data_IF_334234282759
#
_entry.id   IF_334234282759
#
_cell.length_a   1.000
_cell.length_b   1.000
_cell.length_c   1.000
_cell.angle_alpha   90.00
_cell.angle_beta   90.00
_cell.angle_gamma   90.00
#
_symmetry.space_group_name_H-M   'P 1'
#
loop_
_entity.id
_entity.type
_entity.pdbx_description
1 polymer ?
#
# COMPACT_ATOMS: atom_id res chain seq x y z
N UNK A 1 -23.10 46.50 -22.36
CA UNK A 1 -23.88 45.11 -22.45
C UNK A 1 -23.12 44.18 -22.41
N UNK A 2 -21.89 44.18 -23.03
CA UNK A 2 -20.93 42.92 -23.17
C UNK A 2 -19.94 42.63 -22.18
N UNK A 3 -19.83 43.92 -21.22
CA UNK A 3 -18.48 43.17 -19.99
C UNK A 3 -18.78 42.41 -18.85
N UNK A 4 -20.44 42.61 -18.64
CA UNK A 4 -20.96 42.00 -17.79
C UNK A 4 -21.45 40.94 -18.01
N UNK A 5 -21.58 40.53 -19.63
CA UNK A 5 -22.09 38.89 -19.81
C UNK A 5 -20.31 38.17 -20.07
N UNK A 6 -19.73 38.91 -20.92
CA UNK A 6 -17.88 38.15 -20.34
C UNK A 6 -18.06 37.88 -18.79
N UNK A 7 -17.65 38.48 -18.04
CA UNK A 7 -17.35 38.46 -16.62
C UNK A 7 -18.08 37.19 -16.02
N UNK A 8 -19.13 37.29 -16.67
CA UNK A 8 -20.31 35.79 -15.97
C UNK A 8 -19.77 34.79 -16.16
N UNK A 9 -19.83 34.83 -17.86
CA UNK A 9 -19.71 33.38 -18.40
C UNK A 9 -17.56 32.86 -17.99
N UNK A 10 -17.38 33.92 -17.76
CA UNK A 10 -15.88 33.83 -17.40
C UNK A 10 -15.99 32.85 -15.69
N UNK A 11 -17.12 33.25 -15.44
CA UNK A 11 -17.14 32.98 -13.90
C UNK A 11 -17.53 31.59 -13.68
N UNK A 12 -18.76 31.34 -14.95
CA UNK A 12 -19.24 30.22 -14.97
C UNK A 12 -18.35 29.28 -15.18
N UNK A 13 -17.66 28.77 -16.11
CA UNK A 13 -16.16 28.70 -16.51
C UNK A 13 -15.39 27.97 -15.60
N UNK A 14 -14.90 29.06 -14.89
CA UNK A 14 -13.83 28.56 -13.73
C UNK A 14 -14.48 28.11 -12.62
N UNK A 15 -15.96 27.83 -12.49
CA UNK A 15 -16.87 27.12 -11.52
C UNK A 15 -16.78 25.76 -11.99
N UNK A 16 -17.29 25.35 -13.30
CA UNK A 16 -16.82 24.24 -14.11
C UNK A 16 -15.78 23.44 -13.84
N UNK A 17 -14.76 24.43 -14.05
CA UNK A 17 -13.15 23.92 -13.89
C UNK A 17 -13.19 23.31 -12.58
N UNK A 18 -13.14 24.23 -11.96
CA UNK A 18 -13.25 23.97 -10.74
C UNK A 18 -13.55 22.73 -9.84
N UNK A 19 -14.99 22.70 -10.19
CA UNK A 19 -16.00 21.59 -9.69
C UNK A 19 -15.66 20.50 -10.70
N UNK A 20 -15.00 20.66 -11.85
CA UNK A 20 -14.62 19.04 -12.47
C UNK A 20 -13.43 18.51 -11.76
N UNK A 21 -12.55 19.53 -11.31
CA UNK A 21 -11.28 19.18 -10.51
C UNK A 21 -11.13 18.77 -9.33
N UNK A 22 -12.29 19.17 -8.66
CA UNK A 22 -12.71 18.50 -7.52
C UNK A 22 -13.41 17.35 -7.21
N UNK A 23 -14.40 16.94 -8.26
CA UNK A 23 -15.43 15.61 -8.58
C UNK A 23 -14.22 14.74 -9.07
N UNK A 24 -13.00 15.24 -9.89
CA UNK A 24 -11.44 13.97 -10.44
C UNK A 24 -11.10 13.91 -9.05
N UNK A 25 -10.63 14.60 -8.37
CA UNK A 25 -9.97 14.47 -6.97
C UNK A 25 -10.90 14.00 -6.38
N UNK A 26 -11.91 13.57 -5.89
CA UNK A 26 -12.82 12.90 -5.03
C UNK A 26 -12.91 11.40 -5.81
N UNK A 27 -13.47 11.05 -6.74
CA UNK A 27 -13.19 10.21 -7.73
C UNK A 27 -11.74 8.81 -7.37
N UNK A 28 -10.75 10.01 -7.10
CA UNK A 28 -9.53 9.40 -7.68
C UNK A 28 -9.66 9.02 -6.12
N UNK A 29 -9.52 9.88 -5.00
CA UNK A 29 -9.40 9.22 -4.02
C UNK A 29 -10.70 8.17 -3.06
N UNK A 30 -11.83 7.83 -3.79
CA UNK A 30 -12.69 7.18 -3.34
C UNK A 30 -11.85 5.82 -4.34
N UNK A 31 -11.93 6.05 -5.33
CA UNK A 31 -10.90 4.85 -6.34
C UNK A 31 -9.72 4.36 -5.25
N UNK A 32 -8.79 5.25 -4.75
CA UNK A 32 -7.88 4.47 -3.68
C UNK A 32 -8.15 3.99 -2.59
N UNK A 33 -8.97 4.31 -2.03
CA UNK A 33 -9.78 3.92 -0.63
C UNK A 33 -9.87 2.51 -1.27
N UNK A 34 -10.76 2.36 -2.07
CA UNK A 34 -11.75 0.87 -2.74
C UNK A 34 -10.13 0.35 -3.21
N UNK A 35 -9.14 0.39 -3.73
CA UNK A 35 -8.01 -0.84 -4.03
C UNK A 35 -7.32 -0.99 -2.61
N UNK A 36 -7.35 -0.40 -1.67
CA UNK A 36 -7.29 -0.64 -0.29
C UNK A 36 -8.07 -1.77 0.44
N UNK A 37 -9.22 -1.69 0.42
CA UNK A 37 -9.82 -2.54 1.00
C UNK A 37 -10.81 -3.93 0.35
N UNK A 38 -10.61 -3.77 -0.92
CA UNK A 38 -10.89 -4.36 -2.09
C UNK A 38 -10.00 -5.61 -2.19
N UNK A 39 -10.44 -6.61 -2.98
CA UNK A 39 -9.55 -7.99 -3.19
C UNK A 39 -7.88 -7.42 -3.86
N UNK A 40 -6.77 -7.64 -3.73
CA UNK A 40 -5.67 -7.14 -3.68
C UNK A 40 -5.06 -7.60 -5.32
N UNK A 41 -4.15 -7.18 -5.99
CA UNK A 41 -3.46 -7.83 -6.75
C UNK A 41 -2.83 -9.09 -6.41
N UNK A 42 -2.41 -9.90 -7.23
CA UNK A 42 -0.79 -11.14 -7.16
C UNK A 42 -1.73 -12.22 -6.57
N UNK A 43 -1.38 -13.49 -6.42
CA UNK A 43 -1.34 -14.85 -6.38
C UNK A 43 -2.17 -15.29 -4.80
N UNK A 44 -3.08 -15.13 -4.76
CA UNK A 44 -3.41 -16.25 -3.51
C UNK A 44 -3.34 -17.34 -3.50
N UNK A 45 -2.67 -17.69 -2.15
CA UNK A 45 -2.32 -19.29 -1.62
C UNK A 45 -2.65 -19.32 0.14
N UNK A 46 -3.43 -20.24 0.38
CA UNK A 46 -3.39 -20.47 1.65
C UNK A 46 -1.94 -21.20 2.09
N UNK A 47 -1.86 -21.65 3.30
CA UNK A 47 -1.07 -22.08 4.18
C UNK A 47 -1.07 -23.43 3.90
N UNK A 48 -1.81 -24.12 3.79
CA UNK A 48 -2.11 -25.98 3.68
C UNK A 48 -1.97 -25.98 1.88
N UNK A 49 -2.45 -25.08 0.85
CA UNK A 49 -1.89 -25.06 -0.57
C UNK A 49 -0.42 -25.16 -0.36
N UNK A 50 0.34 -24.07 0.39
CA UNK A 50 1.63 -24.21 0.01
C UNK A 50 2.62 -25.25 0.87
N UNK A 51 1.87 -25.90 1.62
CA UNK A 51 2.28 -27.17 2.09
C UNK A 51 2.34 -28.31 1.45
N UNK A 52 0.71 -28.38 0.77
CA UNK A 52 0.85 -29.73 -0.26
C UNK A 52 1.35 -29.37 -1.16
N UNK A 53 1.99 -28.24 -1.91
CA UNK A 53 2.55 -28.04 -3.53
C UNK A 53 4.37 -28.53 -2.63
N UNK A 54 4.34 -28.31 -1.75
CA UNK A 54 5.86 -28.71 -1.60
C UNK A 54 6.11 -30.00 -0.95
N UNK A 55 4.97 -30.83 -0.34
CA UNK A 55 5.00 -32.36 -0.33
C UNK A 55 4.84 -33.22 -1.93
N UNK A 56 3.87 -32.25 -2.61
CA UNK A 56 3.84 -33.33 -3.57
C UNK A 56 4.87 -32.91 -4.93
N UNK A 57 5.69 -32.09 -4.81
CA UNK A 57 6.83 -31.30 -5.95
C UNK A 57 8.17 -31.63 -5.88
N UNK A 58 8.77 -32.71 -6.62
CA UNK A 58 10.45 -33.16 -5.89
C UNK A 58 11.37 -31.84 -6.07
N UNK A 59 12.05 -31.82 -4.93
CA UNK A 59 13.12 -30.79 -4.73
C UNK A 59 14.15 -30.52 -5.92
N UNK A 60 14.61 -31.80 -6.40
CA UNK A 60 15.22 -31.37 -7.72
C UNK A 60 14.49 -30.15 -9.37
N UNK A 61 13.35 -29.99 -9.09
CA UNK A 61 13.39 -29.35 -10.04
C UNK A 61 12.67 -27.94 -9.56
N UNK A 62 13.06 -27.74 -8.40
CA UNK A 62 12.28 -26.50 -7.92
C UNK A 62 13.62 -25.36 -7.47
N UNK A 63 13.58 -24.25 -8.15
CA UNK A 63 14.47 -23.46 -7.42
C UNK A 63 14.08 -22.80 -6.22
N UNK A 64 15.19 -22.65 -5.70
CA UNK A 64 14.82 -22.49 -3.99
C UNK A 64 14.98 -21.01 -4.04
N UNK A 65 14.17 -19.52 -3.73
CA UNK A 65 14.37 -17.89 -4.21
C UNK A 65 15.05 -17.39 -2.91
N UNK A 66 14.33 -17.90 -1.68
CA UNK A 66 14.51 -17.10 -0.41
C UNK A 66 15.64 -17.79 0.21
N UNK A 67 16.90 -17.13 0.52
CA UNK A 67 17.66 -17.26 1.59
C UNK A 67 16.98 -17.52 3.30
N UNK A 68 17.59 -18.69 3.84
CA UNK A 68 17.67 -19.77 4.88
C UNK A 68 17.64 -18.38 5.77
N UNK A 69 17.61 -16.70 6.09
CA UNK A 69 17.57 -16.22 6.86
C UNK A 69 16.57 -15.24 7.60
N UNK A 70 15.85 -15.74 9.03
CA UNK A 70 14.95 -15.12 9.52
C UNK A 70 15.38 -13.95 10.40
N UNK A 71 14.79 -12.91 10.03
CA UNK A 71 14.79 -11.24 10.69
C UNK A 71 13.81 -11.19 11.63
N UNK A 72 14.11 -10.84 12.89
CA UNK A 72 13.55 -10.06 13.91
C UNK A 72 13.53 -8.62 13.98
N UNK A 73 12.94 -7.97 14.30
CA UNK A 73 13.28 -6.46 14.97
C UNK A 73 12.84 -6.06 16.37
N UNK A 74 13.19 -5.74 17.20
CA UNK A 74 13.12 -4.98 18.87
C UNK A 74 13.69 -4.11 18.74
N UNK A 75 12.83 -2.86 18.46
CA UNK A 75 12.96 -1.36 19.11
C UNK A 75 12.24 -0.82 20.26
N UNK A 76 12.93 -1.18 21.33
CA UNK A 76 11.84 -0.72 22.50
C UNK A 76 11.76 0.90 22.51
N UNK A 77 10.20 1.02 22.78
CA UNK A 77 9.70 2.07 22.83
C UNK A 77 9.98 2.78 24.03
N UNK A 78 10.07 2.04 25.33
CA UNK A 78 10.74 3.04 26.44
C UNK A 78 11.66 3.72 26.37
N UNK A 79 12.53 2.71 26.41
CA UNK A 79 13.97 2.97 26.56
C UNK A 79 15.17 2.01 25.27
N UNK A 80 15.09 2.94 24.51
CA UNK A 80 16.28 2.57 23.37
C UNK A 80 17.40 1.45 23.80
N UNK A 81 18.07 1.63 24.87
CA UNK A 81 19.09 1.55 25.07
C UNK A 81 18.73 -0.29 25.96
N UNK A 82 17.86 -0.18 26.33
CA UNK A 82 16.73 -1.58 26.64
C UNK A 82 16.70 -2.52 25.38
N UNK A 83 17.34 -3.13 25.20
CA UNK A 83 17.21 -4.58 24.33
C UNK A 83 16.63 -5.94 25.29
N UNK A 84 16.28 -6.00 26.09
CA UNK A 84 15.49 -6.86 27.03
C UNK A 84 14.37 -7.33 26.74
N UNK A 85 13.70 -8.48 25.64
CA UNK A 85 12.97 -8.64 24.80
C UNK A 85 11.86 -9.21 25.66
N UNK A 86 10.59 -9.12 26.16
CA UNK A 86 9.25 -9.61 26.82
C UNK A 86 9.35 -11.02 26.56
N UNK A 87 9.68 -11.54 27.95
CA UNK A 87 9.31 -13.25 28.13
C UNK A 87 8.34 -13.71 27.03
N UNK A 88 6.94 -13.46 26.69
CA UNK A 88 6.36 -13.76 25.45
C UNK A 88 6.64 -13.59 24.23
N UNK A 89 7.40 -12.48 24.00
CA UNK A 89 7.77 -12.17 22.07
C UNK A 89 9.28 -13.48 22.42
N UNK A 90 9.98 -13.16 23.73
CA UNK A 90 11.29 -14.06 23.40
C UNK A 90 10.56 -15.92 22.86
N UNK A 91 10.06 -16.06 23.59
CA UNK A 91 9.09 -17.72 23.57
C UNK A 91 8.47 -17.61 21.78
N UNK A 92 7.95 -16.49 21.56
CA UNK A 92 7.62 -16.86 20.26
C UNK A 92 9.58 -16.57 19.16
N UNK A 93 10.14 -16.03 19.22
CA UNK A 93 11.03 -15.72 18.87
C UNK A 93 11.68 -17.38 18.83
N UNK A 94 11.74 -17.72 20.19
CA UNK A 94 12.49 -19.24 20.42
C UNK A 94 11.97 -20.46 19.24
N UNK A 95 10.55 -20.34 19.16
CA UNK A 95 10.36 -21.44 18.47
C UNK A 95 10.38 -21.23 16.66
N UNK A 96 10.67 -20.05 16.57
CA UNK A 96 11.47 -19.60 15.42
C UNK A 96 12.33 -20.80 15.13
N UNK A 97 13.19 -20.09 15.83
CA UNK A 97 14.76 -20.26 15.99
C UNK A 97 15.08 -22.14 16.05
N UNK A 98 14.33 -22.57 16.89
CA UNK A 98 14.50 -23.77 17.68
C UNK A 98 13.87 -24.83 16.42
N UNK A 99 13.06 -24.56 15.67
CA UNK A 99 12.34 -25.31 14.16
C UNK A 99 13.26 -25.37 13.28
N UNK A 100 13.67 -23.88 13.24
CA UNK A 100 15.13 -23.84 11.98
C UNK A 100 16.98 -23.41 12.19
N UNK A 101 17.30 -24.66 12.71
CA UNK A 101 18.52 -24.50 13.41
C UNK A 101 19.73 -24.73 12.41
N UNK A 102 19.61 -24.92 10.93
CA UNK A 102 20.37 -24.39 10.25
C UNK A 102 20.36 -22.83 9.31
N UNK A 103 19.03 -22.40 9.81
CA UNK A 103 19.07 -20.82 9.16
C UNK A 103 19.68 -19.83 9.83
N UNK A 104 20.15 -18.73 9.39
CA UNK A 104 20.54 -17.62 9.98
C UNK A 104 19.66 -16.91 10.66
N UNK A 105 20.09 -16.82 12.04
CA UNK A 105 18.83 -15.75 12.68
C UNK A 105 19.71 -14.23 13.02
N UNK A 106 19.19 -13.19 12.73
CA UNK A 106 19.16 -12.01 12.61
C UNK A 106 18.35 -11.27 13.65
N UNK A 107 18.58 -10.79 14.86
CA UNK A 107 17.87 -9.58 15.50
C UNK A 107 18.24 -8.17 15.35
N UNK A 108 17.24 -7.59 15.00
CA UNK A 108 17.33 -6.26 14.92
C UNK A 108 16.93 -5.04 15.80
N UNK A 109 18.22 -4.18 16.45
CA UNK A 109 18.02 -3.59 17.53
C UNK A 109 18.27 -2.33 17.28
N UNK A 110 17.97 -1.20 18.00
CA UNK A 110 18.36 0.22 18.00
C UNK A 110 19.51 0.89 17.16
N UNK A 111 21.01 0.17 17.69
CA UNK A 111 21.94 0.45 17.23
C UNK A 111 22.45 -0.09 15.88
N UNK A 112 22.27 -1.15 15.59
CA UNK A 112 22.79 -2.16 14.97
C UNK A 112 21.85 -2.22 13.35
N UNK A 113 20.57 -1.69 13.95
CA UNK A 113 19.36 -1.34 12.68
C UNK A 113 20.06 -0.16 12.29
N UNK A 114 20.08 1.16 12.89
CA UNK A 114 20.81 2.37 12.23
C UNK A 114 22.08 2.27 11.75
N UNK A 115 22.60 1.37 12.28
CA UNK A 115 24.13 0.96 11.25
C UNK A 115 23.64 0.25 10.01
N UNK A 116 22.94 -0.57 9.73
CA UNK A 116 22.59 -0.84 8.65
C UNK A 116 22.29 0.52 7.28
N UNK A 117 20.92 0.78 8.05
CA UNK A 117 20.68 2.05 7.13
C UNK A 117 21.51 2.84 7.09
N UNK A 118 22.37 3.43 7.56
CA UNK A 118 23.69 4.41 7.52
C UNK A 118 24.74 3.91 6.50
N UNK A 119 24.76 2.29 6.24
CA UNK A 119 25.75 1.67 5.63
C UNK A 119 25.59 1.27 4.23
N UNK A 120 24.43 1.16 4.09
CA UNK A 120 23.80 0.09 2.86
C UNK A 120 22.86 0.92 2.46
N UNK A 121 22.36 2.00 2.83
CA UNK A 121 21.32 3.24 2.30
C UNK A 121 21.38 4.68 2.88
N UNK A 122 22.54 5.19 2.61
CA UNK A 122 23.01 6.32 3.68
C UNK A 122 22.07 7.33 3.06
N UNK A 123 21.58 7.55 1.09
CA UNK A 123 20.58 8.32 1.19
C UNK A 123 19.12 8.10 2.12
N UNK A 124 18.90 6.91 2.77
CA UNK A 124 17.31 7.25 3.79
C UNK A 124 17.41 7.65 5.19
N UNK A 125 19.02 7.54 5.51
CA UNK A 125 19.23 7.53 6.92
C UNK A 125 18.84 9.21 7.27
N UNK A 126 19.06 10.24 7.02
CA UNK A 126 18.14 11.25 7.87
C UNK A 126 16.38 11.34 7.75
N UNK A 127 15.72 10.41 6.41
CA UNK A 127 14.68 10.06 6.90
C UNK A 127 14.31 9.03 7.50
N UNK A 128 15.24 8.19 8.03
CA UNK A 128 14.88 6.90 9.08
C UNK A 128 15.41 7.77 10.51
N UNK A 129 16.28 8.29 10.39
CA UNK A 129 16.41 9.38 12.00
C UNK A 129 15.27 10.34 11.95
N UNK A 130 14.91 10.46 11.16
CA UNK A 130 13.55 11.41 11.32
C UNK A 130 12.13 10.73 12.11
N UNK A 131 12.34 9.58 11.89
CA UNK A 131 11.01 8.84 12.98
C UNK A 131 11.10 8.71 14.05
N UNK A 132 10.18 9.60 14.65
CA UNK A 132 10.34 9.82 15.92
C UNK A 132 9.50 8.66 16.68
N UNK A 133 8.79 7.72 16.03
CA UNK A 133 8.34 6.40 16.61
C UNK A 133 8.96 4.88 16.14
N UNK A 134 9.65 4.63 17.00
CA UNK A 134 10.25 3.05 16.87
C UNK A 134 9.36 2.24 15.98
N UNK A 135 8.09 2.11 15.97
CA UNK A 135 7.41 1.32 15.05
C UNK A 135 7.56 1.67 13.89
N UNK A 136 7.74 3.20 13.52
CA UNK A 136 7.34 3.55 11.92
C UNK A 136 9.31 2.73 11.34
N UNK A 137 10.00 3.12 12.72
CA UNK A 137 11.32 2.37 11.83
C UNK A 137 11.63 1.24 11.55
N UNK A 138 10.77 0.48 13.04
CA UNK A 138 10.73 -1.27 12.68
C UNK A 138 10.09 -1.49 11.43
N UNK A 139 9.02 -0.63 10.79
CA UNK A 139 8.34 -0.94 9.56
C UNK A 139 9.57 -0.33 8.38
N UNK A 140 9.98 0.56 8.29
CA UNK A 140 10.75 0.74 7.47
C UNK A 140 11.56 0.08 7.27
N UNK A 141 12.60 -0.72 8.65
CA UNK A 141 13.63 -1.31 8.47
C UNK A 141 13.47 -2.83 7.65
N UNK A 142 12.54 -3.44 8.35
CA UNK A 142 11.93 -4.28 7.27
C UNK A 142 11.66 -4.09 6.18
N UNK A 143 11.63 -3.80 4.76
CA UNK A 143 11.50 -3.36 3.84
C UNK A 143 13.08 -3.18 3.61
N UNK A 144 13.82 -2.55 4.04
CA UNK A 144 14.96 -2.61 3.42
C UNK A 144 16.00 -3.40 4.03
N UNK A 145 15.66 -4.52 4.75
CA UNK A 145 16.09 -5.99 5.01
C UNK A 145 15.59 -6.93 4.38
N UNK A 146 14.50 -7.58 3.35
CA UNK A 146 13.83 -7.49 2.24
C UNK A 146 14.74 -7.46 0.82
N UNK A 147 14.54 -5.89 1.11
CA UNK A 147 15.71 -5.37 -0.48
C UNK A 147 17.32 -6.24 -0.48
N UNK A 148 17.90 -5.66 0.90
CA UNK A 148 19.17 -6.33 1.03
C UNK A 148 19.70 -7.49 1.01
N UNK A 149 18.93 -8.45 1.90
CA UNK A 149 19.43 -9.73 2.46
C UNK A 149 18.55 -10.91 2.11
N UNK A 150 16.83 -10.61 1.28
CA UNK A 150 16.22 -11.28 1.38
C UNK A 150 15.71 -12.01 2.65
N UNK A 151 15.62 -12.98 2.48
CA UNK A 151 15.08 -13.90 4.19
C UNK A 151 13.18 -14.09 3.89
N UNK A 152 13.62 -14.30 5.30
CA UNK A 152 12.04 -14.39 5.78
C UNK A 152 12.00 -13.49 7.34
N UNK A 153 11.03 -12.14 7.03
CA UNK A 153 10.86 -11.33 8.05
C UNK A 153 9.57 -11.67 9.20
N UNK A 154 9.80 -11.96 9.92
CA UNK A 154 8.48 -11.89 11.56
C UNK A 154 8.06 -11.28 12.32
N UNK A 155 7.44 -10.64 12.79
CA UNK A 155 7.15 -9.94 13.86
C UNK A 155 7.32 -10.69 15.04
N UNK A 156 8.07 -10.17 16.10
CA UNK A 156 7.98 -10.26 17.63
C UNK A 156 6.96 -11.00 18.42
N UNK A 157 5.68 -11.07 18.11
CA UNK A 157 4.59 -11.19 18.78
C UNK A 157 3.91 -12.48 17.53
N UNK A 158 4.65 -13.26 16.60
CA UNK A 158 4.11 -14.26 15.65
C UNK A 158 5.47 -15.21 15.89
N UNK A 159 4.43 -16.49 16.44
CA UNK A 159 5.64 -17.73 16.07
C UNK A 159 5.78 -18.83 15.28
N UNK A 160 6.58 -19.17 15.30
CA UNK A 160 6.30 -20.39 14.03
C UNK A 160 6.15 -21.69 14.84
N UNK A 161 4.89 -22.18 14.28
CA UNK A 161 4.78 -23.50 14.77
C UNK A 161 4.74 -24.96 13.35
N UNK A 162 5.50 -24.02 12.48
CA UNK A 162 6.06 -25.94 11.35
C UNK A 162 7.68 -25.11 10.97
N UNK A 163 7.92 -25.66 9.93
CA UNK A 163 9.33 -25.67 9.21
C UNK A 163 8.94 -24.46 7.99
N UNK A 164 9.38 -23.39 7.61
CA UNK A 164 9.55 -22.36 6.69
C UNK A 164 9.85 -22.64 5.41
N UNK A 165 10.50 -23.78 5.43
CA UNK A 165 11.01 -24.23 3.82
C UNK A 165 10.43 -24.44 2.85
N UNK A 166 8.77 -24.60 3.15
CA UNK A 166 8.08 -24.59 2.08
C UNK A 166 7.89 -23.16 1.40
N UNK A 167 8.19 -21.90 2.19
CA UNK A 167 7.41 -21.17 1.63
C UNK A 167 8.84 -20.54 0.95
N UNK A 168 10.04 -20.92 0.64
CA UNK A 168 11.39 -20.26 0.38
C UNK A 168 11.18 -20.73 -1.75
N UNK A 169 10.04 -21.34 -1.82
CA UNK A 169 9.96 -21.34 -3.68
C UNK A 169 9.01 -20.39 -4.14
N UNK A 170 9.12 -19.09 -3.32
CA UNK A 170 8.01 -18.11 -3.81
C UNK A 170 9.05 -17.38 -3.76
N UNK A 171 9.36 -16.18 -4.67
CA UNK A 171 10.18 -14.95 -5.20
C UNK A 171 10.07 -14.16 -4.05
N UNK A 172 8.82 -13.53 -4.20
CA UNK A 172 8.69 -12.40 -3.22
C UNK A 172 7.46 -12.64 -2.76
N UNK A 173 6.98 -12.44 -1.46
CA UNK A 173 5.39 -12.72 -0.73
C UNK A 173 5.28 -11.83 0.38
N UNK A 174 3.83 -11.63 0.97
CA UNK A 174 3.48 -11.14 2.02
C UNK A 174 2.51 -12.15 2.44
N UNK A 175 2.19 -11.74 3.87
CA UNK A 175 0.94 -12.23 4.57
C UNK A 175 -0.76 -11.51 4.20
N UNK A 176 -1.58 -12.31 4.22
CA UNK A 176 -2.94 -11.58 3.68
C UNK A 176 -3.92 -11.79 5.06
N UNK A 177 -4.60 -11.30 5.90
CA UNK A 177 -5.44 -11.50 6.64
C UNK A 177 -7.10 -11.69 5.98
N UNK A 178 -7.05 -11.72 4.71
CA UNK A 178 -8.22 -11.55 3.97
C UNK A 178 -9.17 -10.44 4.00
N UNK A 179 -9.96 -10.22 3.24
CA UNK A 179 -11.08 -9.46 2.67
C UNK A 179 -10.32 -7.29 2.78
N UNK A 180 -9.08 -7.65 1.81
CA UNK A 180 -7.91 -6.49 1.81
C UNK A 180 -7.47 -6.08 2.77
N UNK A 181 -7.30 -7.36 3.83
CA UNK A 181 -5.68 -6.75 4.73
C UNK A 181 -4.38 -7.20 4.62
N UNK A 182 -3.24 -7.08 3.56
CA UNK A 182 -2.57 -7.02 4.02
C UNK A 182 -1.60 -6.20 4.92
N UNK A 183 -0.89 -7.81 5.36
CA UNK A 183 -0.18 -7.86 6.30
C UNK A 183 1.52 -7.44 6.14
N UNK A 184 2.24 -6.47 6.96
CA UNK A 184 3.76 -6.51 7.10
C UNK A 184 4.57 -7.02 8.10
N UNK A 185 3.44 -8.17 8.41
CA UNK A 185 4.22 -9.12 10.52
C UNK A 185 5.37 -9.99 9.49
N UNK A 186 4.66 -10.20 8.55
CA UNK A 186 5.61 -11.43 7.99
C UNK A 186 5.53 -11.67 6.71
N UNK A 187 6.94 -11.42 5.78
CA UNK A 187 7.36 -11.12 4.77
C UNK A 187 8.49 -12.02 4.08
N UNK A 188 8.27 -12.81 3.07
CA UNK A 188 9.44 -13.28 2.46
C UNK A 188 9.78 -12.58 1.15
N UNK A 189 11.17 -12.68 1.05
CA UNK A 189 11.92 -12.05 -0.34
C UNK A 189 13.23 -13.00 -1.05
N UNK A 190 13.18 -13.58 -2.19
CA UNK A 190 14.78 -12.94 -2.69
C UNK A 190 15.96 -11.58 -2.67
N UNK A 191 16.58 -11.67 -2.34
CA UNK A 191 17.38 -10.17 -2.73
C UNK A 191 17.59 -9.57 -3.56
N UNK A 192 17.59 -8.16 -2.93
CA UNK A 192 17.22 -7.46 -4.53
C UNK A 192 15.88 -7.31 -5.50
N UNK A 193 14.84 -8.28 -5.14
CA UNK A 193 13.36 -8.21 -5.72
C UNK A 193 13.07 -6.90 -5.95
N UNK A 194 13.06 -6.65 -7.34
CA UNK A 194 12.12 -5.57 -8.41
C UNK A 194 11.36 -4.44 -6.66
N UNK A 195 10.54 -5.39 -7.14
CA UNK A 195 9.40 -4.88 -5.87
C UNK A 195 9.65 -3.88 -4.05
N UNK A 196 10.84 -4.65 -3.28
CA UNK A 196 11.27 -4.24 -2.32
C UNK A 196 12.42 -2.86 -3.29
N UNK A 197 12.56 -2.77 -4.21
CA UNK A 197 13.12 -2.09 -4.55
C UNK A 197 12.52 -0.67 -4.92
N UNK A 198 11.00 -0.88 -5.13
CA UNK A 198 9.93 -0.30 -5.59
C UNK A 198 9.67 0.62 -4.35
N UNK A 199 9.31 -0.45 -3.44
CA UNK A 199 9.03 -0.22 -1.93
C UNK A 199 9.68 1.02 -1.42
N UNK A 200 11.11 0.49 -1.16
CA UNK A 200 12.17 1.21 -0.56
C UNK A 200 12.20 2.46 -0.77
N UNK A 201 12.24 2.64 -2.09
CA UNK A 201 12.24 4.10 -3.10
C UNK A 201 11.34 4.93 -2.96
N UNK A 202 10.11 4.05 -2.83
CA UNK A 202 8.90 5.17 -2.63
C UNK A 202 8.30 5.80 -1.48
N UNK A 203 8.86 5.14 -0.82
CA UNK A 203 8.82 5.04 0.95
C UNK A 203 9.67 7.02 1.59
N UNK A 204 11.07 7.22 0.48
CA UNK A 204 11.51 8.23 0.58
C UNK A 204 10.57 9.34 0.31
N UNK A 205 9.52 9.17 -1.00
CA UNK A 205 8.86 10.29 -1.70
C UNK A 205 7.34 10.49 -0.59
N UNK A 206 7.09 9.03 -0.23
CA UNK A 206 6.30 9.43 1.32
C UNK A 206 6.87 10.68 2.28
N UNK A 207 7.72 9.93 2.82
CA UNK A 207 8.00 10.67 4.13
C UNK A 207 8.35 12.67 3.65
N UNK A 208 8.23 12.80 2.53
CA UNK A 208 8.70 14.48 1.86
C UNK A 208 7.70 15.06 1.25
N UNK A 209 6.55 14.81 1.01
CA UNK A 209 5.88 15.12 -0.10
C UNK A 209 4.40 14.83 0.59
N UNK A 210 3.92 15.79 1.79
CA UNK A 210 2.31 15.94 2.24
C UNK A 210 1.90 17.47 3.02
N UNK A 211 1.23 18.24 2.83
CA UNK A 211 1.15 19.23 3.53
C UNK A 211 -0.36 18.71 4.48
N UNK A 212 -0.80 17.65 4.50
CA UNK A 212 -1.87 16.68 5.13
C UNK A 212 -0.79 15.60 6.13
N UNK A 213 0.30 15.49 6.89
CA UNK A 213 1.29 15.48 6.99
C UNK A 213 1.01 14.23 8.66
N UNK A 214 0.01 14.41 9.19
CA UNK A 214 -1.14 13.91 10.10
C UNK A 214 -1.69 12.26 9.43
N UNK A 215 -2.15 12.45 8.39
CA UNK A 215 -2.22 11.10 7.67
C UNK A 215 -1.79 10.56 6.58
N UNK A 216 -0.14 11.51 6.23
CA UNK A 216 0.54 10.51 5.14
C UNK A 216 1.39 10.28 6.15
N UNK A 217 1.55 10.22 7.72
CA UNK A 217 2.35 10.40 8.96
C UNK A 217 1.47 8.54 9.09
N UNK A 218 0.66 8.14 9.23
CA UNK A 218 0.12 7.34 9.39
C UNK A 218 0.10 6.39 8.50
N UNK A 219 0.21 6.64 7.76
CA UNK A 219 0.05 5.58 6.09
C UNK A 219 2.01 4.88 6.00
N UNK A 220 2.68 6.03 5.98
CA UNK A 220 4.07 5.28 5.64
C UNK A 220 4.93 5.52 6.86
N UNK A 221 5.99 4.10 7.28
CA UNK A 221 6.15 2.98 6.66
C UNK A 221 5.13 1.90 6.68
N UNK A 222 4.40 1.77 7.77
CA UNK A 222 3.36 1.19 7.72
C UNK A 222 2.11 0.27 6.90
N UNK A 223 1.31 -0.52 6.94
CA UNK A 223 0.60 -1.56 6.23
C UNK A 223 -0.38 -0.92 5.32
N UNK A 224 -0.77 0.52 5.36
CA UNK A 224 -1.12 1.13 4.28
C UNK A 224 -0.36 1.34 3.23
N UNK A 225 0.86 1.88 3.28
CA UNK A 225 1.63 1.81 2.44
C UNK A 225 2.40 1.14 1.80
N UNK A 226 2.65 -0.22 2.60
CA UNK A 226 2.84 -1.84 1.29
C UNK A 226 1.59 -1.99 0.91
N UNK A 227 0.33 -1.72 1.20
CA UNK A 227 -0.95 -2.48 0.40
C UNK A 227 -0.91 -0.97 -0.93
N UNK A 228 -0.28 -0.23 -0.79
CA UNK A 228 -0.83 1.03 -2.20
C UNK A 228 0.75 0.52 -2.79
N UNK A 229 1.85 0.03 -2.24
CA UNK A 229 3.09 -0.29 -3.04
C UNK A 229 2.65 -1.31 -3.96
N UNK A 230 2.10 -2.22 -3.27
CA UNK A 230 1.63 -3.67 -3.85
C UNK A 230 1.04 -3.85 -5.10
N UNK A 231 -0.23 -2.56 -4.67
CA UNK A 231 -1.28 -2.45 -5.81
C UNK A 231 -0.37 -1.36 -7.22
N UNK A 232 0.19 -0.73 -6.68
CA UNK A 232 0.93 0.09 -8.17
C UNK A 232 2.01 -0.81 -8.76
N UNK A 233 3.18 -1.44 -7.66
CA UNK A 233 3.63 -2.59 -8.28
C UNK A 233 2.73 -3.66 -9.14
N UNK A 234 1.96 -4.49 -8.77
CA UNK A 234 1.32 -5.04 -9.63
C UNK A 234 0.65 -4.87 -11.07
N UNK A 235 0.41 -2.92 -10.87
CA UNK A 235 -0.38 -2.58 -11.70
C UNK A 235 0.54 -2.06 -13.03
N UNK A 236 1.88 -1.84 -12.67
CA UNK A 236 3.21 -2.02 -13.82
C UNK A 236 3.54 -2.79 -14.42
N UNK A 237 2.93 -4.36 -13.78
CA UNK A 237 3.51 -5.89 -14.69
C UNK A 237 2.79 -5.58 -15.59
N UNK A 238 3.52 -6.41 -16.28
CA UNK A 238 2.92 -6.86 -18.02
C UNK A 238 1.96 -8.25 -17.76
N UNK A 239 1.78 -8.80 -18.88
CA UNK A 239 1.22 -10.15 -18.64
C UNK A 239 1.78 -11.46 -18.61
N UNK A 240 3.40 -11.46 -19.09
CA UNK A 240 3.64 -12.23 -18.94
C UNK A 240 5.02 -11.89 -17.80
N UNK A 241 4.71 -11.24 -17.09
CA UNK A 241 5.51 -10.76 -15.61
C UNK A 241 4.65 -11.91 -14.49
N UNK A 242 5.46 -12.72 -13.83
CA UNK A 242 5.12 -13.51 -12.57
C UNK A 242 4.81 -12.51 -11.17
N UNK A 243 3.28 -12.66 -11.32
CA UNK A 243 2.54 -12.12 -9.94
C UNK A 243 2.88 -12.78 -8.99
N UNK A 244 3.22 -11.85 -7.91
CA UNK A 244 3.52 -12.18 -6.70
C UNK A 244 2.68 -12.83 -5.84
N UNK A 245 3.12 -13.32 -5.08
CA UNK A 245 2.35 -14.24 -3.75
C UNK A 245 1.77 -13.55 -2.51
N UNK A 246 0.40 -13.87 -1.94
CA UNK A 246 0.34 -13.42 -0.86
C UNK A 246 -0.37 -14.99 -0.25
N UNK A 247 0.22 -15.08 1.06
CA UNK A 247 0.17 -16.11 2.07
C UNK A 247 -1.16 -15.60 3.00
N UNK A 248 -2.02 -16.61 2.55
CA UNK A 248 -3.52 -15.87 3.76
C UNK A 248 -2.89 -16.30 5.31
N UNK A 249 -3.71 -16.10 6.07
CA UNK A 249 -3.00 -15.55 7.26
C UNK A 249 -4.62 -15.26 7.79
N UNK A 250 -5.69 -15.39 7.52
CA UNK A 250 -7.30 -15.04 7.52
C UNK A 250 -7.63 -15.55 8.87
N UNK A 251 -7.79 -15.65 10.40
CA UNK A 251 -8.04 -16.10 11.66
C UNK A 251 -9.81 -16.13 11.61
N UNK A 252 -10.34 -15.88 10.98
CA UNK A 252 -12.17 -15.34 10.53
C UNK A 252 -12.70 -17.63 10.98
N UNK A 253 -13.76 -17.30 11.85
CA UNK A 253 -14.49 -18.41 11.43
C UNK A 253 -14.78 -19.09 9.98
N UNK A 254 -14.20 -20.11 9.53
CA UNK A 254 -14.25 -20.73 8.43
C UNK A 254 -13.32 -21.18 7.32
N UNK A 255 -12.46 -19.56 7.46
CA UNK A 255 -11.08 -19.48 6.89
C UNK A 255 -10.02 -20.91 7.11
N UNK A 256 -8.91 -20.66 5.80
CA UNK A 256 -8.11 -21.88 5.80
C UNK A 256 -7.14 -22.24 7.21
N UNK A 257 -7.10 -22.97 7.60
CA UNK A 257 -5.89 -22.96 9.20
C UNK A 257 -4.50 -22.64 8.90
N UNK A 258 -4.25 -21.89 9.68
CA UNK A 258 -2.66 -21.33 9.91
C UNK A 258 -1.68 -22.67 10.23
N UNK A 259 -0.51 -23.29 9.11
CA UNK A 259 0.10 -23.97 9.18
C UNK A 259 1.43 -23.70 9.94
N UNK A 260 2.57 -22.62 9.75
CA UNK A 260 3.24 -22.34 9.49
C UNK A 260 3.51 -21.41 11.40
N UNK A 261 2.55 -20.58 11.12
CA UNK A 261 2.40 -18.88 12.00
C UNK A 261 1.33 -19.41 13.49
N UNK A 262 1.89 -19.00 14.03
CA UNK A 262 0.53 -19.28 15.25
C UNK A 262 0.88 -17.79 15.93
N UNK A 263 -0.13 -17.07 16.60
CA UNK A 263 0.32 -16.10 17.51
C UNK A 263 1.19 -16.16 19.19
N UNK A 264 2.04 -15.15 19.95
CA UNK A 264 2.30 -15.42 20.80
C UNK A 264 1.23 -15.05 21.57
N UNK A 265 0.95 -15.71 22.98
CA UNK A 265 0.41 -15.35 23.62
C UNK A 265 0.27 -13.78 24.22
N UNK A 266 -0.81 -13.50 24.48
CA UNK A 266 -0.99 -11.97 24.67
C UNK A 266 -0.70 -11.06 23.29
N UNK A 267 -0.12 -11.63 22.18
CA UNK A 267 -0.12 -11.00 20.65
C UNK A 267 -1.41 -10.12 20.29
N UNK A 268 -0.95 -9.04 19.57
CA UNK A 268 -2.19 -8.61 18.96
C UNK A 268 -3.17 -8.69 18.51
N UNK A 269 -4.40 -9.16 18.80
CA UNK A 269 -5.36 -9.85 17.99
C UNK A 269 -5.83 -8.46 17.75
N UNK A 270 -5.24 -7.45 16.86
CA UNK A 270 -5.57 -6.30 15.96
C UNK A 270 -6.92 -6.28 15.04
N UNK A 271 -7.44 -7.79 15.09
CA UNK A 271 -8.72 -8.31 14.53
C UNK A 271 -9.91 -7.54 15.14
N UNK A 272 -9.77 -7.20 16.32
CA UNK A 272 -11.51 -6.58 16.41
C UNK A 272 -11.91 -5.65 16.00
N UNK A 273 -10.73 -4.36 16.04
CA UNK A 273 -10.86 -3.10 15.32
C UNK A 273 -11.16 -3.47 13.48
N UNK A 274 -10.63 -4.29 12.88
CA UNK A 274 -10.39 -4.04 11.18
C UNK A 274 -11.61 -4.76 10.82
N UNK A 275 -12.68 -5.60 11.66
CA UNK A 275 -13.68 -5.65 11.33
C UNK A 275 -14.91 -4.97 11.68
N UNK A 276 -14.51 -4.29 12.84
CA UNK A 276 -15.74 -2.91 12.95
C UNK A 276 -15.57 -1.25 12.14
N UNK A 277 -14.01 -1.29 11.18
CA UNK A 277 -13.82 -0.08 10.73
C UNK A 277 -14.19 -0.54 9.19
N UNK A 278 -13.98 -1.91 8.61
CA UNK A 278 -14.15 -2.04 7.44
C UNK A 278 -15.66 -1.25 6.99
N UNK A 279 -16.73 -2.04 7.31
CA UNK A 279 -17.98 -1.08 7.25
C UNK A 279 -18.36 0.49 7.44
N UNK A 280 -17.51 0.67 8.31
CA UNK A 280 -17.37 2.21 8.33
C UNK A 280 -16.74 3.05 7.42
N UNK A 281 -15.87 2.25 6.92
CA UNK A 281 -14.84 3.17 5.41
C UNK A 281 -15.95 2.66 4.38
N UNK A 282 -16.10 1.84 4.47
CA UNK A 282 -17.51 1.43 3.28
C UNK A 282 -18.53 2.36 3.50
N UNK A 283 -18.90 2.68 4.23
CA UNK A 283 -20.08 3.88 4.26
C UNK A 283 -19.42 5.47 4.36
N UNK A 284 -18.26 5.17 4.90
CA UNK A 284 -17.43 6.56 4.34
C UNK A 284 -17.42 7.04 2.37
N UNK A 285 -17.19 5.76 1.99
CA UNK A 285 -16.80 5.87 0.06
C UNK A 285 -17.75 5.99 -0.39
N UNK A 286 -18.99 5.10 0.32
CA UNK A 286 -20.18 5.20 -0.41
C UNK A 286 -20.59 6.86 -0.40
N UNK A 287 -20.74 7.27 1.06
CA UNK A 287 -21.20 8.91 1.11
C UNK A 287 -20.29 9.57 0.25
N UNK A 288 -19.27 9.20 0.15
CA UNK A 288 -18.34 10.73 -0.48
C UNK A 288 -18.33 10.36 -2.22
N UNK A 289 -18.63 9.29 -2.37
CA UNK A 289 -19.29 8.74 -3.94
C UNK A 289 -20.71 9.52 -4.22
N UNK A 290 -21.48 9.48 -3.02
CA UNK A 290 -23.01 10.28 -3.21
C UNK A 290 -22.79 11.91 -3.02
N UNK A 291 -22.28 12.31 -2.15
CA UNK A 291 -21.81 13.19 -2.08
C UNK A 291 -20.78 14.23 -3.82
N UNK A 292 -20.32 13.02 -4.11
CA UNK A 292 -19.61 13.80 -5.38
C UNK A 292 -20.77 13.46 -6.44
N UNK A 293 -21.30 12.95 -6.12
CA UNK A 293 -23.04 12.35 -7.97
C UNK A 293 -23.69 13.84 -7.17
N UNK A 294 -23.80 14.21 -6.50
CA UNK A 294 -24.59 15.02 -5.85
C UNK A 294 -24.46 16.48 -6.04
N UNK A 295 -22.75 17.01 -5.80
CA UNK A 295 -22.47 18.03 -6.35
C UNK A 295 -21.93 17.90 -8.14
N UNK A 296 -21.76 16.91 -8.65
CA UNK A 296 -21.88 17.02 -10.09
C UNK A 296 -23.25 17.61 -10.84
N UNK A 297 -24.20 16.86 -10.08
CA UNK A 297 -25.84 17.16 -10.45
C UNK A 297 -25.91 18.87 -10.01
N UNK A 298 -25.48 19.34 -8.76
CA UNK A 298 -25.93 20.65 -8.54
C UNK A 298 -25.15 21.56 -9.80
N UNK A 299 -23.72 21.49 -10.04
CA UNK A 299 -22.92 22.03 -10.99
C UNK A 299 -23.69 21.83 -12.39
N UNK A 300 -24.07 20.72 -12.35
CA UNK A 300 -24.72 20.31 -14.26
C UNK A 300 -26.47 20.99 -14.13
N UNK A 301 -27.07 21.06 -12.98
CA UNK A 301 -27.77 22.10 -13.12
C UNK A 301 -27.41 23.74 -12.95
N UNK A 302 -26.82 23.91 -12.34
CA UNK A 302 -25.96 25.58 -11.85
C UNK A 302 -25.77 25.84 -13.84
N UNK A 303 -24.99 25.38 -14.11
CA UNK A 303 -24.27 25.56 -15.12
C UNK A 303 -25.28 25.61 -16.61
N UNK A 304 -25.93 24.90 -16.37
CA UNK A 304 -27.44 24.81 -17.50
C UNK A 304 -27.23 24.41 -18.46
N UNK A 305 -27.78 23.46 -19.75
CA UNK A 305 -27.84 22.67 -20.66
C UNK A 305 -27.73 24.47 -21.89
N UNK A 306 -28.63 25.06 -21.74
CA UNK A 306 -28.41 26.43 -22.30
C UNK A 306 -27.63 27.28 -22.97
N UNK A 307 -26.33 27.12 -21.95
CA UNK A 307 -25.32 27.65 -22.16
C UNK A 307 -24.18 27.06 -23.46
N UNK A 308 -24.51 26.06 -23.71
CA UNK A 308 -23.70 25.73 -24.56
C UNK A 308 -24.71 25.87 -26.30
N UNK A 309 -25.58 26.67 -25.77
CA UNK A 309 -26.26 26.76 -27.16
C UNK A 309 -26.35 28.54 -27.43
N UNK A 310 -25.74 28.90 -26.23
CA UNK A 310 -24.88 30.78 -26.63
C UNK A 310 -23.74 30.64 -26.81
N UNK A 311 -23.11 29.54 -26.76
CA UNK A 311 -21.51 29.43 -26.88
C UNK A 311 -21.28 29.52 -28.43
N UNK A 312 -21.96 28.33 -28.92
CA UNK A 312 -22.75 28.68 -30.53
C UNK A 312 -22.97 29.20 -31.38
N UNK A 313 -23.78 30.25 -30.60
CA UNK A 313 -24.19 31.80 -31.28
C UNK A 313 -23.53 32.75 -31.45
N UNK A 314 -22.38 32.96 -30.22
CA UNK A 314 -21.15 33.47 -29.76
C UNK A 314 -20.61 33.68 -30.78
N UNK A 315 -19.98 32.29 -31.27
CA UNK A 315 -18.91 31.63 -32.34
C UNK A 315 -19.16 31.67 -33.44
N UNK A 316 -20.64 31.72 -33.81
CA UNK A 316 -21.58 32.10 -34.77
C UNK A 316 -21.51 33.61 -35.40
N UNK A 317 -21.80 33.77 -34.62
CA UNK A 317 -22.00 35.73 -34.59
C UNK A 317 -20.43 36.50 -35.12
N UNK A 318 -19.66 36.38 -34.48
CA UNK A 318 -17.74 36.46 -34.80
C UNK A 318 -17.20 36.06 -35.99
N UNK A 319 -17.72 35.06 -36.17
CA UNK A 319 -17.68 34.39 -37.66
C UNK A 319 -18.36 35.05 -38.77
N UNK A 320 -19.45 35.53 -38.56
CA UNK A 320 -20.23 36.78 -39.55
C UNK A 320 -19.78 38.38 -39.22
N UNK A 321 -19.39 38.43 -38.06
CA UNK A 321 -18.46 39.42 -38.30
C UNK A 321 -17.26 39.95 -38.69
N UNK A 322 -16.33 38.63 -39.28
CA UNK A 322 -15.17 38.63 -40.09
C UNK A 322 -15.78 38.19 -41.47
N UNK A 323 -16.83 37.71 -41.83
CA UNK A 323 -16.92 37.54 -43.31
C UNK A 323 -17.16 38.96 -44.17
N UNK A 324 -18.14 40.03 -43.23
CA UNK A 324 -18.21 41.49 -43.82
C UNK A 324 -17.13 42.12 -44.22
N UNK A 325 -16.18 41.71 -44.11
CA UNK A 325 -15.05 42.56 -44.98
C UNK A 325 -14.48 41.95 -46.00
N UNK A 326 -14.79 41.22 -46.30
CA UNK A 326 -14.98 40.00 -47.51
C UNK A 326 -15.77 40.16 -48.85
N UNK A 327 -15.79 41.04 -49.85
CA UNK A 327 -16.57 40.47 -50.92
C UNK A 327 -17.88 40.83 -51.01
N UNK A 328 -18.41 41.90 -51.53
CA UNK A 328 -17.85 41.86 -53.12
C UNK A 328 -18.40 41.23 -53.68
N UNK A 329 -19.20 40.27 -54.44
CA UNK A 329 -19.67 39.53 -55.50
C UNK A 329 -20.88 38.86 -55.22
N UNK A 330 -22.33 39.30 -55.48
CA UNK A 330 -23.32 38.26 -56.05
C UNK A 330 -24.69 39.01 -56.47
N UNK A 331 -24.91 39.26 -57.79
CA UNK A 331 -25.90 39.05 -58.48
C UNK A 331 -27.05 38.12 -58.06
#
# INVERSE_FOLDING_TARGET
MGIRSCLTASRKLLLFLASSALITALLYIAFRAHSIFYPHAGVTTTQDQVAFAYNNTRPETRTRYIPRIIHQIFLNRRDAANETIPATWDAARQSCISLHKDWEYKLWTEKPSRDFIKKEYPWFLRAYDGFTFPEKRADALRYFLMRYYGGIYIDLDIACQANLEPLLYYPAWLTDRGHGSLSNNVLGSLPNHPFWKYVTESLLRYSRNSPFSFLAASFAPGKWFLIDAWQRYHAGLSEEDDRLTRVMMDSRPGSAPWIFFTYAEGGSQSNKNHELLLPRVLHLFTLMCCTAAIFAAAVFIAVGPGNWWLSKTYWARRRCRHRHFDKNICE
#
